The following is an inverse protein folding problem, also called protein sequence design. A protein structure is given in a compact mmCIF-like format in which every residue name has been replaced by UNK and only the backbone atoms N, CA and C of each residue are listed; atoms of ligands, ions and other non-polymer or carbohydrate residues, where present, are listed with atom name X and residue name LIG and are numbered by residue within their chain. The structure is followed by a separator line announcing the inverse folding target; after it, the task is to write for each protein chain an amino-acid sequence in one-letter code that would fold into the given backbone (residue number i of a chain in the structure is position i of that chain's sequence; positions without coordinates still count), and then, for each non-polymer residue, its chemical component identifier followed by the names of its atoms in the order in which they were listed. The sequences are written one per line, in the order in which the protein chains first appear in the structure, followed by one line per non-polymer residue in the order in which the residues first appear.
data_IF_356872176184
#
_entry.id   IF_356872176184
#
_cell.length_a   1.000
_cell.length_b   1.000
_cell.length_c   1.000
_cell.angle_alpha   90.00
_cell.angle_beta   90.00
_cell.angle_gamma   90.00
#
_symmetry.space_group_name_H-M   'P 1'
#
loop_
_entity.id
_entity.type
_entity.pdbx_description
1 polymer ?
#
# COMPACT_ATOMS: atom_id res chain seq x y z
N UNK A 1 29.77 -19.63 13.98
CA UNK A 1 29.29 -18.36 14.38
C UNK A 1 28.97 -17.19 13.32
N UNK A 2 28.00 -17.64 12.27
CA UNK A 2 27.68 -16.50 11.07
C UNK A 2 27.07 -15.85 11.73
N UNK A 3 27.10 -14.47 11.47
CA UNK A 3 26.79 -13.34 12.18
C UNK A 3 26.03 -13.33 10.45
N UNK A 4 24.71 -13.39 10.53
CA UNK A 4 23.38 -13.29 9.28
C UNK A 4 23.55 -11.65 9.36
N UNK A 5 24.14 -10.80 8.15
CA UNK A 5 23.45 -10.00 8.49
C UNK A 5 22.28 -9.31 7.81
N UNK A 6 21.46 -9.12 8.97
CA UNK A 6 19.80 -8.51 8.81
C UNK A 6 20.06 -7.43 7.38
N UNK A 7 19.78 -8.63 6.36
CA UNK A 7 19.38 -7.96 5.37
C UNK A 7 17.47 -6.91 5.44
N UNK A 8 17.29 -6.13 6.53
CA UNK A 8 16.62 -5.78 6.78
C UNK A 8 16.55 -4.34 5.61
N UNK A 9 15.32 -4.83 4.15
CA UNK A 9 15.76 -3.60 2.99
C UNK A 9 14.52 -2.39 4.02
N UNK A 10 15.12 -0.84 3.57
CA UNK A 10 14.36 0.20 3.72
C UNK A 10 13.28 0.11 3.98
N UNK A 11 12.18 -0.65 3.30
CA UNK A 11 11.03 -0.82 2.86
C UNK A 11 10.41 -2.13 4.18
N UNK A 12 11.29 -3.06 4.46
CA UNK A 12 10.87 -3.74 6.00
C UNK A 12 11.33 -3.22 7.44
N UNK A 13 12.46 -1.93 7.04
CA UNK A 13 12.53 -0.74 8.30
C UNK A 13 11.27 -0.16 8.60
N UNK A 14 10.34 0.07 7.33
CA UNK A 14 9.61 1.13 7.50
C UNK A 14 8.02 0.71 7.30
N UNK A 15 7.87 -1.03 7.11
CA UNK A 15 6.99 -1.78 7.56
C UNK A 15 6.97 -2.27 8.96
N UNK A 16 8.03 -2.26 9.83
CA UNK A 16 8.08 -2.65 11.03
C UNK A 16 7.93 -0.82 11.73
N UNK A 17 7.89 0.05 11.07
CA UNK A 17 6.94 1.46 11.46
C UNK A 17 5.72 1.49 10.87
N UNK A 18 4.94 0.48 10.59
CA UNK A 18 3.75 -0.02 10.83
C UNK A 18 3.03 0.20 12.07
N UNK A 19 3.55 0.34 13.27
CA UNK A 19 3.06 1.09 14.26
C UNK A 19 3.19 2.49 13.62
N UNK A 20 3.41 2.99 13.07
CA UNK A 20 2.86 4.30 12.18
C UNK A 20 1.33 4.18 12.06
N UNK A 21 1.48 3.26 11.26
CA UNK A 21 -0.29 3.07 10.61
C UNK A 21 -1.47 3.42 11.94
N UNK A 22 -0.92 3.03 12.63
CA UNK A 22 -1.75 3.24 14.46
C UNK A 22 -2.27 4.34 14.96
N UNK A 23 -1.08 5.60 14.14
CA UNK A 23 -1.37 6.58 14.88
C UNK A 23 -1.09 7.86 13.32
N UNK A 24 -1.36 7.43 12.16
CA UNK A 24 -1.46 8.52 11.26
C UNK A 24 -2.67 8.37 10.87
N UNK A 25 -3.80 9.49 10.69
CA UNK A 25 -5.19 9.45 10.57
C UNK A 25 -5.03 9.26 8.50
N UNK A 26 -6.06 8.91 7.83
CA UNK A 26 -6.50 8.56 6.70
C UNK A 26 -6.09 9.78 5.67
N UNK A 27 -6.92 11.09 6.39
CA UNK A 27 -6.84 12.47 6.41
C UNK A 27 -5.62 12.97 6.17
N UNK A 28 -4.30 13.05 6.88
CA UNK A 28 -2.79 13.16 6.71
C UNK A 28 -2.27 12.42 5.97
N UNK A 29 -2.50 11.50 5.41
CA UNK A 29 -1.75 10.11 4.55
C UNK A 29 -2.42 10.85 3.42
N UNK A 30 -3.99 11.11 2.77
CA UNK A 30 -4.28 11.39 2.01
C UNK A 30 -3.81 12.65 1.31
N UNK A 31 -3.45 13.74 2.46
CA UNK A 31 -3.16 15.04 1.91
C UNK A 31 -1.79 14.72 1.93
N UNK A 32 -0.63 13.65 2.18
CA UNK A 32 0.65 13.85 1.79
C UNK A 32 0.83 12.55 0.69
N UNK A 33 -0.32 12.22 0.13
CA UNK A 33 -0.56 11.72 -0.86
C UNK A 33 -0.47 12.14 -2.01
N UNK A 34 -1.34 13.31 -1.96
CA UNK A 34 -2.11 14.89 -3.23
C UNK A 34 -0.81 15.23 -3.30
N UNK A 35 0.41 15.39 -2.78
CA UNK A 35 1.26 16.11 -2.73
C UNK A 35 2.81 16.12 -2.60
N UNK A 36 2.45 14.21 -3.10
CA UNK A 36 3.81 13.83 -3.32
C UNK A 36 4.39 14.02 -4.80
N UNK A 37 5.44 14.18 -4.76
CA UNK A 37 6.22 14.47 -6.36
C UNK A 37 7.13 13.15 -6.45
N UNK A 38 7.17 12.60 -5.74
CA UNK A 38 8.11 11.33 -6.33
C UNK A 38 6.82 10.60 -6.63
N UNK A 39 6.99 9.56 -7.76
CA UNK A 39 6.11 7.99 -8.15
C UNK A 39 6.38 7.17 -7.43
N UNK A 40 7.37 7.18 -6.69
CA UNK A 40 7.37 5.51 -5.47
C UNK A 40 7.04 6.18 -4.49
N UNK A 41 7.39 7.47 -3.97
CA UNK A 41 6.40 7.70 -2.75
C UNK A 41 5.07 8.00 -2.87
N UNK A 42 4.36 8.43 -3.99
CA UNK A 42 3.04 8.93 -4.06
C UNK A 42 2.41 7.60 -4.24
N UNK A 43 3.04 6.47 -5.06
CA UNK A 43 2.37 5.00 -4.62
C UNK A 43 2.14 4.31 -3.80
N UNK A 44 3.54 4.53 -3.20
CA UNK A 44 3.27 3.99 -1.73
C UNK A 44 2.48 4.41 -0.67
N UNK A 45 2.37 5.41 -0.54
CA UNK A 45 1.47 6.07 -0.13
C UNK A 45 -0.20 6.05 -0.21
N UNK A 46 -0.40 5.82 -1.94
CA UNK A 46 -1.84 5.09 -2.23
C UNK A 46 -1.79 3.69 -1.93
N UNK A 47 -1.06 3.40 -1.54
CA UNK A 47 -0.94 1.89 -1.34
C UNK A 47 -1.40 1.40 0.37
N UNK A 48 -0.04 2.40 1.38
CA UNK A 48 -0.98 2.59 2.51
C UNK A 48 -2.57 3.17 2.99
N UNK A 49 -2.83 3.98 1.69
CA UNK A 49 -4.04 4.47 2.52
C UNK A 49 -4.92 3.54 1.76
N UNK A 50 -5.06 2.55 0.81
CA UNK A 50 -5.30 1.25 0.49
C UNK A 50 -5.78 0.17 1.81
N UNK A 51 -4.35 -0.01 2.10
CA UNK A 51 -4.74 -0.88 3.49
C UNK A 51 -5.01 -0.53 4.85
N UNK A 52 -5.25 1.21 5.06
CA UNK A 52 -6.03 1.88 6.12
C UNK A 52 -7.57 1.52 5.39
N UNK A 53 -8.04 1.73 4.31
CA UNK A 53 -9.22 1.62 3.78
C UNK A 53 -9.78 0.18 4.45
N UNK A 54 -9.00 -0.53 3.87
CA UNK A 54 -9.16 -2.49 4.38
C UNK A 54 -9.47 -2.76 5.83
N UNK A 55 -8.35 -1.88 6.46
CA UNK A 55 -8.24 -2.15 8.11
C UNK A 55 -9.52 -1.79 8.67
N UNK A 56 -10.61 -0.92 8.14
CA UNK A 56 -11.69 0.18 8.92
C UNK A 56 -12.39 -0.91 8.49
N UNK A 57 -12.77 -1.68 7.63
CA UNK A 57 -13.59 -2.26 6.89
C UNK A 57 -13.55 -4.14 6.53
N UNK A 58 -12.35 -4.58 7.27
CA UNK A 58 -12.15 -5.94 7.70
C UNK A 58 -12.18 -5.93 8.65
N UNK A 59 -12.97 -7.33 9.63
CA UNK A 59 -12.48 -7.78 11.39
C UNK A 59 -11.08 -8.34 11.32
N UNK A 60 -10.37 -8.61 10.04
CA UNK A 60 -9.33 -9.35 10.42
C UNK A 60 -8.25 -8.10 10.15
N UNK A 61 -7.07 -8.50 11.26
CA UNK A 61 -5.98 -7.72 11.17
C UNK A 61 -5.25 -7.17 10.34
N UNK A 62 -5.06 -6.73 9.35
CA UNK A 62 -4.66 -5.97 7.74
C UNK A 62 -3.34 -5.98 8.17
N UNK A 63 -2.39 -5.62 8.89
CA UNK A 63 -1.51 -4.91 9.22
C UNK A 63 0.00 -5.92 8.85
N UNK A 64 -0.54 -7.61 9.08
CA UNK A 64 0.13 -8.51 9.51
C UNK A 64 0.13 -9.21 8.19
N UNK A 65 -0.79 -8.39 7.18
CA UNK A 65 -1.36 -9.64 5.81
C UNK A 65 -0.39 -9.00 4.60
N UNK A 66 -0.24 -10.18 3.68
CA UNK A 66 0.51 -10.07 2.73
C UNK A 66 0.20 -9.05 1.84
N UNK A 67 0.25 -8.53 0.42
CA UNK A 67 -0.05 -8.07 -0.48
C UNK A 67 -1.25 -9.04 -1.29
N UNK A 68 -0.64 -10.29 -1.39
CA UNK A 68 -1.98 -11.32 -1.97
C UNK A 68 -3.12 -11.22 -1.16
N UNK A 69 -2.95 -11.40 0.37
CA UNK A 69 -4.18 -11.64 1.61
C UNK A 69 -4.83 -10.46 1.84
N UNK A 70 -4.45 -8.72 1.33
CA UNK A 70 -4.93 -7.82 1.32
C UNK A 70 -5.46 -7.62 0.07
N UNK A 71 -5.31 -7.89 -1.06
CA UNK A 71 -6.30 -8.57 -2.67
C UNK A 71 -7.58 -9.31 -2.44
N UNK A 72 -7.22 -10.66 -1.61
CA UNK A 72 -8.09 -11.90 -1.20
C UNK A 72 -9.57 -10.88 -0.32
N UNK A 73 -8.88 -10.33 0.27
CA UNK A 73 -9.72 -9.45 1.66
C UNK A 73 -10.69 -8.34 0.84
N UNK A 74 -10.04 -7.85 -0.35
CA UNK A 74 -10.40 -6.77 -0.69
C UNK A 74 -11.59 -7.68 -2.17
N UNK A 75 -11.14 -8.47 -2.51
CA UNK A 75 -12.29 -9.23 -3.49
C UNK A 75 -13.40 -9.54 -2.80
N UNK A 76 -13.34 -9.78 -1.62
CA UNK A 76 -14.21 -10.34 -0.62
C UNK A 76 -15.25 -9.14 0.13
N UNK A 77 -14.75 -8.11 -0.09
CA UNK A 77 -15.15 -6.53 0.55
C UNK A 77 -15.55 -5.82 -0.45
N UNK A 78 -15.49 -5.80 -1.65
CA UNK A 78 -15.58 -4.84 -2.57
C UNK A 78 -15.48 -5.64 -3.62
N UNK A 79 -16.26 -5.49 -4.33
CA UNK A 79 -16.71 -6.54 -5.85
C UNK A 79 -16.75 -5.33 -7.42
N UNK A 80 -16.10 -4.06 -7.28
CA UNK A 80 -16.28 -2.66 -7.29
C UNK A 80 -15.30 -2.12 -8.76
N UNK A 81 -14.05 -2.98 -8.53
CA UNK A 81 -12.65 -2.64 -9.07
C UNK A 81 -11.88 -3.89 -9.95
N UNK A 82 -11.93 -3.74 -10.92
CA UNK A 82 -10.85 -4.15 -11.98
C UNK A 82 -9.60 -3.69 -11.74
N UNK A 83 -9.29 -2.57 -11.10
CA UNK A 83 -7.87 -2.39 -10.51
C UNK A 83 -7.02 -2.40 -9.55
N UNK A 84 -8.15 -3.31 -8.78
CA UNK A 84 -7.22 -4.25 -7.47
C UNK A 84 -5.89 -4.74 -7.34
N UNK A 85 -6.61 -5.52 -8.92
CA UNK A 85 -5.23 -6.99 -9.17
C UNK A 85 -4.29 -6.20 -9.50
N UNK A 86 -4.26 -5.13 -10.81
CA UNK A 86 -2.96 -4.66 -11.52
C UNK A 86 -2.44 -3.44 -10.06
N UNK A 87 -3.42 -3.00 -9.09
CA UNK A 87 -2.83 -1.93 -8.51
C UNK A 87 -1.47 -2.60 -7.26
N UNK A 88 -2.36 -3.84 -6.87
CA UNK A 88 -1.76 -5.04 -5.85
C UNK A 88 -0.12 -5.64 -6.51
N UNK A 89 -0.49 -6.41 -7.89
CA UNK A 89 0.87 -6.54 -8.75
C UNK A 89 1.82 -5.67 -8.54
N UNK A 90 1.42 -3.98 -9.26
CA UNK A 90 2.74 -2.95 -9.48
C UNK A 90 3.40 -2.70 -7.79
N UNK A 91 2.28 -2.85 -6.99
CA UNK A 91 2.66 -2.74 -5.52
C UNK A 91 3.98 -3.75 -5.63
N UNK A 92 3.56 -4.56 -5.63
CA UNK A 92 4.55 -6.01 -5.75
C UNK A 92 5.88 -5.88 -6.32
N UNK A 93 5.90 -4.89 -7.43
CA UNK A 93 6.86 -5.18 -8.32
C UNK A 93 8.03 -4.24 -7.85
N UNK A 94 7.69 -2.80 -7.59
CA UNK A 94 7.86 -1.63 -6.56
C UNK A 94 8.43 -1.88 -5.26
N UNK A 95 8.24 -2.98 -4.60
CA UNK A 95 8.49 -3.31 -3.17
C UNK A 95 9.26 -4.33 -3.68
N UNK A 96 9.05 -5.33 -3.74
CA UNK A 96 10.09 -6.36 -4.11
C UNK A 96 10.99 -6.87 -5.15
N UNK A 97 10.75 -5.85 -6.46
CA UNK A 97 11.52 -6.47 -7.47
C UNK A 97 12.52 -4.86 -7.52
N UNK A 98 12.04 -3.95 -6.93
CA UNK A 98 12.94 -2.45 -6.72
C UNK A 98 12.44 -1.58 -7.95
N UNK A 99 11.38 -1.97 -9.00
CA UNK A 99 10.88 -1.91 -9.90
C UNK A 99 10.61 -0.38 -9.80
N UNK A 100 10.86 1.12 -10.45
CA UNK A 100 10.57 2.82 -10.61
C UNK A 100 8.86 2.71 -10.88
N UNK A 101 8.08 2.92 -10.06
CA UNK A 101 6.85 3.38 -10.25
C UNK A 101 6.71 4.43 -11.43
N UNK A 102 5.50 3.82 -12.42
CA UNK A 102 5.43 4.63 -13.54
C UNK A 102 4.19 5.24 -13.48
N UNK A 103 3.98 6.11 -14.70
CA UNK A 103 2.99 6.93 -14.38
C UNK A 103 1.45 6.59 -14.59
N UNK A 104 1.96 5.11 -15.61
CA UNK A 104 0.45 4.64 -15.76
C UNK A 104 0.43 3.92 -13.94
N UNK A 105 1.32 3.79 -13.37
CA UNK A 105 1.10 3.28 -11.49
C UNK A 105 0.02 3.84 -11.11
N UNK A 106 0.82 5.33 -11.37
CA UNK A 106 -0.01 6.18 -10.35
C UNK A 106 -1.62 6.49 -10.89
N UNK A 107 -1.67 6.71 -12.60
CA UNK A 107 -2.93 7.15 -13.01
C UNK A 107 -3.66 5.50 -11.86
N UNK A 108 -3.50 4.63 -11.80
CA UNK A 108 -3.92 3.40 -11.52
C UNK A 108 -4.15 3.93 -9.99
N UNK A 109 -3.57 4.05 -8.87
CA UNK A 109 -3.34 4.46 -7.62
C UNK A 109 -4.52 5.94 -7.38
N UNK A 110 -4.13 6.69 -8.33
CA UNK A 110 -4.92 8.38 -8.28
C UNK A 110 -6.92 7.70 -8.54
N UNK A 111 -7.02 6.68 -9.34
CA UNK A 111 -8.27 5.78 -9.98
C UNK A 111 -8.84 5.77 -8.57
N UNK A 112 -7.87 4.70 -7.87
CA UNK A 112 -8.34 3.73 -7.10
C UNK A 112 -8.51 4.46 -5.77
N UNK A 113 -7.70 5.28 -5.09
CA UNK A 113 -7.65 5.69 -4.19
C UNK A 113 -8.70 7.30 -4.20
N UNK A 114 -8.96 7.49 -5.33
CA UNK A 114 -10.16 8.41 -5.18
C UNK A 114 -11.72 8.02 -5.14
N UNK A 115 -11.93 6.38 -6.00
CA UNK A 115 -12.76 5.65 -5.60
C UNK A 115 -13.15 5.24 -3.99
N UNK A 116 -11.81 5.09 -3.37
CA UNK A 116 -12.07 4.69 -1.58
C UNK A 116 -12.38 5.80 -1.11
N UNK A 117 -12.28 7.25 -1.27
CA UNK A 117 -11.87 7.82 -0.40
C UNK A 117 -13.12 9.07 -1.16
N UNK A 118 -13.63 8.87 -1.45
CA UNK A 118 -14.83 10.10 -2.65
C UNK A 118 -15.56 10.38 -1.25
#
# INVERSE_FOLDING_TARGET
QEVYDDYTDSYEELDIRQERIVNETDKDCLKRYRKAKDNNEKFRLGYRLYAMWLSKRSTEDISTKTVEQHRLISEKLYHGTNNIGAFSDSYSKIRYDDEPATADDILLSDSLINELYK
#
